data_IF_591369140025
#
_entry.id   IF_591369140025
#
_cell.length_a   1.000
_cell.length_b   1.000
_cell.length_c   1.000
_cell.angle_alpha   90.00
_cell.angle_beta   90.00
_cell.angle_gamma   90.00
#
_symmetry.space_group_name_H-M   'P 1'
#
loop_
_entity.id
_entity.type
_entity.pdbx_description
1 polymer ?
#
# COMPACT_ATOMS: atom_id res chain seq x y z
N UNK A 1 19.68 -25.73 7.84
CA UNK A 1 20.93 -25.41 8.99
C UNK A 1 21.43 -27.02 9.15
N UNK A 2 22.67 -26.99 9.12
CA UNK A 2 23.50 -28.50 9.09
C UNK A 2 23.63 -28.78 10.36
N UNK A 3 22.87 -29.99 10.65
CA UNK A 3 22.73 -30.66 12.19
C UNK A 3 23.86 -31.08 12.69
N UNK A 4 25.20 -31.48 11.77
CA UNK A 4 26.43 -32.27 11.93
C UNK A 4 27.40 -31.28 12.62
N UNK A 5 27.34 -30.10 13.14
CA UNK A 5 28.18 -29.29 13.63
C UNK A 5 27.88 -28.83 15.08
N UNK A 6 27.04 -29.25 15.41
CA UNK A 6 26.51 -28.52 17.04
C UNK A 6 27.99 -29.21 18.10
N UNK A 7 28.33 -28.39 18.27
CA UNK A 7 29.14 -28.89 19.51
C UNK A 7 30.97 -29.14 19.27
N UNK A 8 31.03 -28.73 17.76
CA UNK A 8 32.54 -29.14 17.59
C UNK A 8 32.92 -27.43 17.32
N UNK A 9 34.15 -27.37 17.81
CA UNK A 9 35.14 -26.51 17.54
C UNK A 9 35.75 -26.02 16.19
N UNK A 10 35.00 -25.53 15.44
CA UNK A 10 35.47 -24.80 13.89
C UNK A 10 36.89 -24.33 13.28
N UNK A 11 37.86 -24.38 13.60
CA UNK A 11 38.92 -23.51 13.11
C UNK A 11 38.35 -23.20 11.30
N UNK A 12 38.22 -21.36 11.64
CA UNK A 12 37.92 -20.96 10.57
C UNK A 12 39.14 -20.09 10.28
N UNK A 13 39.78 -20.77 8.96
CA UNK A 13 41.32 -20.28 8.49
C UNK A 13 40.29 -18.85 7.45
N UNK A 14 40.28 -17.61 7.88
CA UNK A 14 39.80 -16.26 7.09
C UNK A 14 40.83 -15.90 6.50
N UNK A 15 41.21 -16.02 5.27
CA UNK A 15 41.98 -15.07 4.45
C UNK A 15 41.70 -14.10 3.82
N UNK A 16 41.96 -12.76 4.56
CA UNK A 16 41.44 -11.28 4.46
C UNK A 16 41.98 -10.99 2.91
N UNK A 17 41.12 -10.64 1.45
CA UNK A 17 41.85 -10.42 1.21
C UNK A 17 41.93 -9.64 0.43
N UNK A 18 41.41 -8.42 0.72
CA UNK A 18 41.79 -6.82 0.86
C UNK A 18 40.75 -5.78 1.68
N UNK A 19 41.34 -5.36 2.32
CA UNK A 19 40.47 -4.27 3.27
C UNK A 19 39.94 -2.89 2.38
N UNK A 20 38.81 -3.00 2.21
CA UNK A 20 38.79 -1.42 1.36
C UNK A 20 38.16 -0.63 2.59
N UNK A 21 38.56 0.63 2.28
CA UNK A 21 37.72 1.64 3.28
C UNK A 21 36.85 2.86 2.44
N UNK A 22 35.97 2.32 3.30
CA UNK A 22 34.53 3.25 2.44
C UNK A 22 34.65 4.80 2.39
N UNK A 23 35.32 5.53 1.05
CA UNK A 23 34.98 6.93 1.00
C UNK A 23 34.21 7.13 0.94
N UNK A 24 33.41 8.22 2.10
CA UNK A 24 32.11 8.71 1.15
C UNK A 24 32.35 10.34 0.19
N UNK A 25 32.48 10.08 -0.24
CA UNK A 25 32.01 10.96 -1.85
C UNK A 25 32.09 12.64 -0.90
N UNK A 26 32.52 13.45 -2.03
CA UNK A 26 31.70 14.89 -1.06
C UNK A 26 30.55 14.98 -1.65
N UNK A 27 29.54 15.68 -0.70
CA UNK A 27 28.32 15.98 -1.60
C UNK A 27 28.23 17.68 -2.20
N UNK A 28 28.99 17.17 -3.37
CA UNK A 28 28.99 18.44 -3.99
C UNK A 28 28.20 18.08 -5.74
N UNK A 29 28.26 19.08 -6.44
CA UNK A 29 27.72 18.61 -7.90
C UNK A 29 28.07 17.29 -8.98
N UNK A 30 29.37 16.95 -8.27
CA UNK A 30 29.48 15.61 -9.37
C UNK A 30 29.18 14.52 -8.41
N UNK A 31 28.85 14.72 -7.44
CA UNK A 31 28.03 13.42 -6.85
C UNK A 31 26.16 13.45 -7.11
N UNK A 32 25.80 14.74 -7.43
CA UNK A 32 24.18 14.64 -7.85
C UNK A 32 24.68 14.19 -9.27
N UNK A 33 25.47 14.64 -9.93
CA UNK A 33 25.31 14.21 -11.57
C UNK A 33 25.44 12.68 -11.90
N UNK A 34 26.53 12.00 -10.84
CA UNK A 34 26.70 10.68 -10.58
C UNK A 34 25.35 9.70 -10.23
N UNK A 35 24.46 10.76 -9.73
CA UNK A 35 23.18 9.97 -9.13
C UNK A 35 22.27 9.79 -10.19
N UNK A 36 22.39 10.42 -10.95
CA UNK A 36 21.08 10.48 -12.50
C UNK A 36 20.94 11.87 -12.90
N UNK A 37 19.63 12.14 -13.22
CA UNK A 37 19.19 13.42 -14.19
C UNK A 37 19.53 14.64 -13.15
N UNK A 38 20.39 14.80 -12.32
CA UNK A 38 20.54 16.13 -11.67
C UNK A 38 21.63 16.91 -12.17
N UNK A 39 21.38 18.77 -12.35
CA UNK A 39 22.17 19.39 -13.09
C UNK A 39 23.30 19.58 -11.59
N UNK A 40 22.86 20.14 -10.47
CA UNK A 40 23.37 20.17 -9.14
C UNK A 40 23.03 19.72 -8.28
N UNK A 41 23.62 19.91 -6.70
CA UNK A 41 23.21 19.65 -5.56
C UNK A 41 21.92 19.86 -4.63
N UNK A 42 22.06 21.14 -5.40
CA UNK A 42 20.68 21.93 -5.48
C UNK A 42 19.13 21.16 -5.91
N UNK A 43 19.49 21.15 -7.44
CA UNK A 43 18.62 20.28 -8.02
C UNK A 43 17.79 18.87 -7.31
N UNK A 44 19.03 18.03 -6.95
CA UNK A 44 19.10 16.75 -6.31
C UNK A 44 18.53 17.34 -4.74
N UNK A 45 18.23 18.42 -3.54
CA UNK A 45 17.73 18.35 -2.21
C UNK A 45 16.76 18.77 -2.89
N UNK A 46 16.40 19.57 -3.81
CA UNK A 46 14.74 20.03 -4.11
C UNK A 46 14.09 18.92 -4.33
N UNK A 47 13.98 18.29 -5.36
CA UNK A 47 13.65 17.01 -5.73
C UNK A 47 13.25 15.83 -4.56
N UNK A 48 14.42 15.62 -3.72
CA UNK A 48 14.58 14.89 -2.35
C UNK A 48 13.12 15.62 -1.35
N UNK A 49 13.33 17.18 -1.45
CA UNK A 49 12.48 17.64 -0.68
C UNK A 49 11.05 17.65 -1.09
N UNK A 50 11.06 17.66 -2.53
CA UNK A 50 9.53 17.20 -3.39
C UNK A 50 8.51 15.78 -3.03
N UNK A 51 9.54 14.91 -2.86
CA UNK A 51 9.26 13.80 -2.72
C UNK A 51 9.40 13.60 -1.50
N UNK A 52 9.72 13.91 -0.55
CA UNK A 52 9.60 14.00 1.26
C UNK A 52 7.98 14.47 1.51
N UNK A 53 8.22 15.90 1.00
CA UNK A 53 6.55 16.65 1.16
C UNK A 53 5.49 15.78 0.81
N UNK A 54 5.54 15.30 -0.71
CA UNK A 54 4.09 14.48 -1.12
C UNK A 54 4.31 13.25 -0.43
N UNK A 55 5.20 13.29 0.08
CA UNK A 55 5.07 11.78 0.88
C UNK A 55 4.67 11.83 2.05
N UNK A 56 4.83 12.63 3.35
CA UNK A 56 3.93 13.48 4.20
C UNK A 56 2.76 13.86 4.07
N UNK A 57 2.33 14.62 2.73
CA UNK A 57 0.86 15.24 2.26
C UNK A 57 0.02 13.65 2.41
N UNK A 58 0.82 12.76 1.59
CA UNK A 58 -0.17 11.60 1.37
C UNK A 58 -0.32 10.74 2.69
N UNK A 59 0.17 10.63 3.39
CA UNK A 59 0.26 10.03 4.68
C UNK A 59 -0.69 10.52 5.63
N UNK A 60 -0.08 11.81 5.76
CA UNK A 60 -1.74 12.59 6.41
C UNK A 60 -2.73 12.61 6.00
N UNK A 61 -3.05 12.77 4.64
CA UNK A 61 -4.23 12.72 4.17
C UNK A 61 -4.99 10.84 4.71
N UNK A 62 -4.10 9.74 4.30
CA UNK A 62 -4.42 8.33 4.52
C UNK A 62 -4.89 8.70 5.88
N UNK A 63 -3.92 9.23 6.66
CA UNK A 63 -4.48 9.38 8.63
C UNK A 63 -5.16 9.93 8.81
N UNK A 64 -5.84 11.58 8.16
CA UNK A 64 -6.86 11.73 8.31
C UNK A 64 -8.57 11.01 8.05
N UNK A 65 -8.64 10.51 6.80
CA UNK A 65 -8.99 9.63 6.32
C UNK A 65 -9.66 8.41 7.05
N UNK A 66 -8.77 7.96 7.32
CA UNK A 66 -8.66 6.57 8.86
C UNK A 66 -9.70 7.14 10.12
N UNK A 67 -8.71 8.56 10.35
CA UNK A 67 -9.58 8.90 11.86
C UNK A 67 -10.58 9.60 11.74
N UNK A 68 -11.39 10.02 10.07
CA UNK A 68 -12.37 10.54 10.16
C UNK A 68 -13.73 9.14 10.00
N UNK A 69 -13.11 7.86 9.66
CA UNK A 69 -13.94 6.56 9.06
C UNK A 69 -13.65 6.29 10.29
N UNK A 70 -13.01 6.05 11.23
CA UNK A 70 -12.84 5.48 12.70
C UNK A 70 -14.12 6.20 13.31
N UNK A 71 -13.76 7.60 13.22
CA UNK A 71 -14.67 8.62 14.07
C UNK A 71 -16.54 8.09 13.98
N UNK A 72 -16.62 7.99 12.93
CA UNK A 72 -17.98 7.73 11.98
C UNK A 72 -18.12 6.08 12.24
N UNK A 73 -17.43 5.35 12.14
CA UNK A 73 -17.44 3.73 12.52
C UNK A 73 -17.91 3.64 14.26
N UNK A 74 -17.40 4.29 14.96
CA UNK A 74 -17.42 4.33 16.72
C UNK A 74 -18.51 4.82 16.98
N UNK A 75 -19.22 5.64 16.40
CA UNK A 75 -21.14 6.38 16.20
C UNK A 75 -21.91 5.72 15.33
N UNK A 76 -21.81 4.34 14.60
CA UNK A 76 -22.80 3.08 14.32
C UNK A 76 -22.34 1.95 14.40
N UNK A 77 -23.65 1.38 15.30
CA UNK A 77 -23.17 0.03 15.38
C UNK A 77 -24.38 -0.53 14.70
N UNK A 78 -22.95 -1.07 13.72
CA UNK A 78 -23.72 -1.73 12.17
C UNK A 78 -23.40 -3.53 12.49
N UNK A 79 -24.90 -4.36 12.42
CA UNK A 79 -24.33 -5.92 12.96
C UNK A 79 -24.02 -5.82 11.52
N UNK A 80 -23.15 -7.01 11.46
CA UNK A 80 -22.43 -7.24 10.13
C UNK A 80 -22.85 -8.77 9.88
N UNK A 81 -23.37 -9.28 8.65
CA UNK A 81 -23.18 -10.71 8.24
C UNK A 81 -22.17 -11.28 8.49
N UNK A 82 -22.42 -12.71 9.34
CA UNK A 82 -21.14 -13.50 9.57
C UNK A 82 -20.72 -13.84 8.57
N UNK A 83 -20.97 -14.34 7.46
CA UNK A 83 -20.57 -14.63 6.41
C UNK A 83 -19.76 -13.71 5.44
N UNK A 84 -20.21 -12.47 5.34
CA UNK A 84 -19.70 -11.72 4.66
C UNK A 84 -18.35 -11.42 5.22
N UNK A 85 -18.30 -11.53 6.71
CA UNK A 85 -16.77 -11.44 7.64
C UNK A 85 -15.83 -12.29 6.88
N UNK A 86 -16.86 -13.76 6.68
CA UNK A 86 -15.71 -14.54 6.46
C UNK A 86 -14.89 -14.78 5.40
N UNK A 87 -16.34 -14.04 4.07
CA UNK A 87 -15.63 -13.90 2.89
C UNK A 87 -14.19 -12.73 2.92
N UNK A 88 -14.48 -11.53 3.23
CA UNK A 88 -13.38 -10.62 3.52
C UNK A 88 -12.39 -10.81 4.38
N UNK A 89 -12.64 -12.08 4.95
CA UNK A 89 -11.16 -12.42 5.98
C UNK A 89 -10.76 -13.16 5.11
N UNK A 90 -11.33 -14.63 4.16
CA UNK A 90 -10.69 -15.42 3.29
C UNK A 90 -9.53 -14.67 2.11
N UNK A 91 -10.04 -13.25 1.74
CA UNK A 91 -9.68 -12.48 1.00
C UNK A 91 -8.70 -11.57 1.32
N UNK A 92 -8.40 -11.12 2.73
CA UNK A 92 -7.16 -10.38 3.04
C UNK A 92 -6.52 -11.77 3.47
N UNK A 93 -6.57 -13.64 3.82
CA UNK A 93 -5.92 -14.50 3.88
C UNK A 93 -4.95 -14.86 2.71
N UNK A 94 -5.81 -15.07 1.42
CA UNK A 94 -5.50 -14.88 0.28
C UNK A 94 -4.52 -13.60 -0.28
N UNK A 95 -4.33 -12.95 0.08
CA UNK A 95 -3.34 -11.54 -0.41
C UNK A 95 -2.31 -11.43 0.20
N UNK A 96 -2.13 -12.24 2.01
CA UNK A 96 -1.10 -12.13 2.91
C UNK A 96 -0.41 -13.53 1.81
N UNK A 97 -0.96 -14.19 2.01
CA UNK A 97 -0.60 -15.25 1.61
C UNK A 97 -0.04 -15.42 -0.35
N UNK A 98 -0.61 -14.48 -0.61
CA UNK A 98 0.29 -14.27 -2.29
C UNK A 98 1.48 -13.47 -2.06
N UNK A 99 1.49 -12.59 -1.07
CA UNK A 99 2.61 -11.66 -0.57
C UNK A 99 4.22 -11.93 0.22
N UNK A 100 3.52 -13.16 0.94
CA UNK A 100 4.55 -14.17 1.78
C UNK A 100 4.91 -15.39 1.07
N UNK A 101 6.31 -16.13 0.95
CA UNK A 101 6.79 -16.82 0.37
C UNK A 101 5.94 -17.72 1.95
N UNK A 102 5.37 -18.89 1.43
CA UNK A 102 4.75 -20.29 2.19
C UNK A 102 5.36 -20.40 3.56
N UNK A 103 6.83 -20.48 3.25
CA UNK A 103 7.30 -20.76 4.54
C UNK A 103 7.70 -20.05 5.91
N UNK A 104 7.35 -19.04 5.86
CA UNK A 104 7.55 -18.26 6.89
C UNK A 104 6.15 -18.10 7.93
N UNK A 105 5.07 -18.91 7.52
CA UNK A 105 4.23 -18.97 8.53
C UNK A 105 4.41 -19.92 9.65
N UNK A 106 4.12 -19.84 10.90
CA UNK A 106 4.37 -21.15 11.82
C UNK A 106 3.00 -21.24 12.25
N UNK A 107 2.54 -22.65 12.58
CA UNK A 107 1.50 -23.23 12.95
C UNK A 107 0.52 -22.12 14.12
N UNK A 108 1.30 -21.72 14.82
CA UNK A 108 1.25 -21.45 16.48
C UNK A 108 1.12 -20.17 15.93
N UNK A 109 1.05 -19.56 15.21
CA UNK A 109 0.69 -18.17 14.75
C UNK A 109 -0.92 -17.78 14.01
N UNK A 110 -1.04 -19.23 13.67
CA UNK A 110 -2.42 -19.09 12.92
C UNK A 110 -3.35 -18.92 13.83
N UNK A 111 -3.87 -18.78 15.03
CA UNK A 111 -5.09 -18.60 15.70
C UNK A 111 -5.41 -16.98 16.16
N UNK A 112 -4.19 -16.59 16.36
CA UNK A 112 -3.94 -15.28 16.55
C UNK A 112 -4.07 -14.72 15.05
N UNK A 113 -3.38 -14.92 14.17
CA UNK A 113 -3.98 -14.12 13.20
C UNK A 113 -5.41 -14.40 12.17
N UNK A 114 -6.37 -15.35 12.78
CA UNK A 114 -7.39 -15.66 12.66
C UNK A 114 -8.02 -14.66 13.09
N UNK A 115 -8.07 -14.70 14.30
CA UNK A 115 -8.60 -13.43 15.36
C UNK A 115 -8.28 -12.04 14.97
N UNK A 116 -6.86 -11.62 14.90
CA UNK A 116 -6.62 -10.06 14.07
C UNK A 116 -7.32 -10.37 13.23
N UNK A 117 -7.51 -11.47 11.74
CA UNK A 117 -7.89 -11.04 10.39
C UNK A 117 -9.19 -11.01 10.42
N UNK A 118 -9.89 -11.32 11.29
CA UNK A 118 -11.43 -11.61 11.21
C UNK A 118 -12.04 -10.12 12.36
N UNK A 119 -11.38 -9.51 12.75
CA UNK A 119 -11.56 -8.10 13.56
C UNK A 119 -11.14 -7.41 12.43
N UNK A 120 -9.92 -7.36 11.39
CA UNK A 120 -9.34 -6.59 10.48
C UNK A 120 -10.70 -6.38 9.32
N UNK A 121 -11.35 -7.83 8.82
CA UNK A 121 -12.48 -7.87 7.89
C UNK A 121 -13.69 -7.33 8.64
N UNK A 122 -13.75 -7.57 9.96
CA UNK A 122 -15.24 -6.72 10.08
C UNK A 122 -15.13 -4.81 10.04
N UNK A 123 -13.74 -4.88 10.47
CA UNK A 123 -13.51 -2.85 10.11
C UNK A 123 -13.55 -2.54 8.77
N UNK A 124 -12.77 -3.50 8.10
CA UNK A 124 -12.73 -3.35 6.45
C UNK A 124 -14.22 -2.93 5.65
N UNK A 125 -15.06 -4.22 6.03
CA UNK A 125 -16.48 -4.39 5.54
C UNK A 125 -17.26 -3.20 6.39
N UNK A 126 -17.00 -2.77 7.59
CA UNK A 126 -18.02 -1.21 7.70
C UNK A 126 -17.25 -0.71 7.51
N UNK A 127 -16.40 -0.45 6.69
CA UNK A 127 -15.71 1.25 6.82
C UNK A 127 -16.23 1.50 5.04
N UNK A 128 -16.08 -0.25 4.16
CA UNK A 128 -16.70 -0.25 2.78
C UNK A 128 -18.30 0.38 2.84
N UNK A 129 -19.15 -0.80 3.48
CA UNK A 129 -20.16 -0.06 3.65
C UNK A 129 -20.73 1.62 3.60
N UNK A 130 -19.92 2.27 5.33
CA UNK A 130 -19.93 3.38 5.33
C UNK A 130 -19.91 4.57 3.83
N UNK A 131 -18.70 4.44 3.16
CA UNK A 131 -17.94 4.93 2.34
C UNK A 131 -19.22 5.17 0.90
N UNK A 132 -19.49 3.31 0.88
CA UNK A 132 -21.00 3.14 -0.12
C UNK A 132 -21.85 3.98 -0.07
N UNK A 133 -22.00 4.00 1.11
CA UNK A 133 -23.83 4.91 1.74
C UNK A 133 -23.17 6.51 1.60
N UNK A 134 -22.06 6.75 1.96
CA UNK A 134 -21.52 8.14 1.59
C UNK A 134 -21.87 9.05 0.12
N UNK A 135 -20.95 7.58 -0.83
CA UNK A 135 -20.96 8.09 -1.91
C UNK A 135 -22.24 8.17 -2.45
N UNK A 136 -23.07 7.37 -2.02
CA UNK A 136 -24.39 6.65 -2.92
C UNK A 136 -25.03 8.51 -2.12
N UNK A 137 -24.83 9.08 -1.32
CA UNK A 137 -25.99 9.95 -0.80
C UNK A 137 -25.75 11.48 -1.25
N UNK A 138 -24.25 11.57 -1.39
CA UNK A 138 -23.34 12.24 -2.10
C UNK A 138 -23.48 12.64 -3.52
N UNK A 139 -23.96 11.47 -4.35
CA UNK A 139 -24.29 11.18 -5.60
C UNK A 139 -23.00 11.22 -6.53
N UNK A 140 -21.75 10.54 -5.76
CA UNK A 140 -20.32 10.51 -6.25
C UNK A 140 -20.21 9.27 -7.56
N UNK A 141 -20.05 10.10 -8.60
CA UNK A 141 -20.13 9.15 -9.78
C UNK A 141 -18.57 9.06 -10.31
N UNK A 142 -17.95 7.93 -10.34
CA UNK A 142 -16.96 7.52 -11.54
C UNK A 142 -16.90 8.03 -13.06
N UNK A 143 -16.52 8.66 -13.40
CA UNK A 143 -16.65 8.79 -15.30
C UNK A 143 -15.70 7.81 -15.97
N UNK A 144 -16.01 7.77 -16.98
CA UNK A 144 -15.14 6.75 -17.81
C UNK A 144 -14.13 7.58 -18.28
N UNK A 145 -14.05 9.03 -18.00
CA UNK A 145 -12.81 9.86 -18.48
C UNK A 145 -11.93 9.86 -17.37
N UNK A 146 -12.15 9.14 -15.64
CA UNK A 146 -11.63 9.39 -14.47
C UNK A 146 -10.74 8.14 -14.72
N UNK A 147 -11.57 6.59 -15.00
CA UNK A 147 -10.99 5.72 -14.96
C UNK A 147 -10.00 5.65 -15.96
N UNK A 148 -10.05 6.29 -17.21
CA UNK A 148 -8.67 6.42 -18.23
C UNK A 148 -8.14 6.63 -18.29
N UNK A 149 -8.08 8.09 -16.75
CA UNK A 149 -6.79 8.56 -16.69
C UNK A 149 -6.11 7.86 -15.24
N UNK A 150 -7.05 7.19 -14.33
CA UNK A 150 -6.71 6.10 -13.82
C UNK A 150 -5.25 4.80 -14.70
N UNK A 151 -6.13 4.41 -15.41
CA UNK A 151 -5.39 3.44 -16.35
C UNK A 151 -3.86 4.07 -16.55
N UNK A 152 -4.19 5.36 -17.02
CA UNK A 152 -2.35 6.00 -17.29
C UNK A 152 -1.46 6.69 -16.13
N UNK A 153 -2.34 6.34 -15.32
CA UNK A 153 -1.33 6.49 -13.97
C UNK A 153 -0.66 4.82 -13.93
N UNK A 154 -1.80 4.13 -13.86
CA UNK A 154 -0.92 2.66 -13.67
C UNK A 154 -0.27 2.38 -14.89
N UNK A 155 -0.18 2.68 -15.88
CA UNK A 155 0.88 2.28 -17.41
C UNK A 155 1.57 2.47 -16.99
N UNK A 156 1.79 4.05 -16.93
CA UNK A 156 3.00 4.84 -16.39
C UNK A 156 3.72 4.51 -15.45
N UNK A 157 2.93 3.88 -14.14
CA UNK A 157 4.06 3.29 -13.28
C UNK A 157 4.45 1.80 -13.77
N UNK A 158 3.28 1.28 -14.54
CA UNK A 158 4.38 -0.12 -14.50
C UNK A 158 5.28 -0.22 -16.08
N UNK A 159 5.26 0.96 -16.68
CA UNK A 159 6.21 0.83 -18.07
C UNK A 159 5.40 0.22 -19.07
N UNK A 160 4.08 -0.03 -18.88
CA UNK A 160 3.34 -1.08 -20.05
C UNK A 160 2.08 -0.37 -20.67
N UNK A 161 2.14 -0.51 -21.95
CA UNK A 161 0.97 0.31 -22.93
C UNK A 161 -0.63 0.02 -22.21
N UNK A 162 -1.08 1.67 -22.50
CA UNK A 162 -2.11 1.42 -22.01
C UNK A 162 -3.26 0.73 -22.64
N UNK A 163 -3.48 0.46 -23.69
CA UNK A 163 -3.99 -0.54 -24.26
C UNK A 163 -4.09 -2.21 -23.63
N UNK A 164 -2.90 -2.36 -23.09
CA UNK A 164 -2.77 -3.56 -22.26
C UNK A 164 -3.00 -3.92 -21.05
N UNK A 165 -3.39 -2.45 -20.27
CA UNK A 165 -3.96 -2.17 -19.17
C UNK A 165 -5.11 -2.72 -19.20
N UNK A 166 -5.65 -2.17 -20.45
CA UNK A 166 -7.26 -1.87 -20.17
C UNK A 166 -7.65 -3.33 -20.78
N UNK A 167 -7.41 -4.04 -22.19
CA UNK A 167 -7.24 -5.39 -22.04
C UNK A 167 -6.98 -6.46 -20.73
N UNK A 168 -6.66 -6.07 -20.09
CA UNK A 168 -6.09 -7.14 -19.24
C UNK A 168 -7.24 -7.33 -17.76
N UNK A 169 -7.31 -5.74 -17.58
CA UNK A 169 -8.69 -5.38 -16.87
C UNK A 169 -9.95 -5.79 -17.33
N UNK A 170 -10.73 -5.47 -18.18
CA UNK A 170 -11.81 -5.94 -18.94
C UNK A 170 -11.38 -7.79 -19.28
N UNK A 171 -10.48 -8.24 -19.37
CA UNK A 171 -10.59 -9.81 -19.75
C UNK A 171 -10.46 -10.42 -18.30
N UNK A 172 -9.95 -9.77 -17.05
CA UNK A 172 -9.98 -10.53 -15.80
C UNK A 172 -11.70 -9.80 -15.07
N UNK A 173 -12.32 -8.90 -15.64
CA UNK A 173 -13.24 -8.79 -15.14
C UNK A 173 -13.55 -7.69 -14.09
N UNK A 174 -12.11 -7.05 -13.79
CA UNK A 174 -11.56 -6.30 -12.53
C UNK A 174 -12.17 -4.88 -12.87
N UNK A 175 -12.91 -4.35 -13.86
CA UNK A 175 -13.24 -3.64 -14.02
C UNK A 175 -14.28 -2.85 -13.08
N UNK A 176 -14.96 -3.24 -12.44
CA UNK A 176 -15.61 -3.10 -11.80
C UNK A 176 -15.32 -2.55 -10.32
N UNK A 177 -14.35 -3.93 -10.04
CA UNK A 177 -13.48 -3.47 -8.85
C UNK A 177 -12.20 -2.39 -8.77
N UNK A 178 -12.04 -1.99 -9.93
CA UNK A 178 -11.50 -0.59 -9.89
C UNK A 178 -12.16 0.61 -10.03
N UNK A 179 -13.94 0.48 -11.22
CA UNK A 179 -14.57 1.71 -10.78
C UNK A 179 -14.74 2.16 -8.94
N UNK A 180 -15.07 0.55 -8.59
CA UNK A 180 -15.46 1.04 -6.57
C UNK A 180 -14.18 1.69 -6.18
N UNK A 181 -12.89 0.98 -6.82
CA UNK A 181 -11.87 1.78 -5.57
C UNK A 181 -11.83 2.95 -6.28
N UNK A 182 -11.34 3.84 -7.30
CA UNK A 182 -12.06 5.11 -7.74
C UNK A 182 -12.73 5.86 -7.07
N UNK A 183 -14.04 5.13 -7.07
CA UNK A 183 -15.10 5.53 -6.24
C UNK A 183 -14.99 5.74 -4.50
N UNK A 184 -14.16 4.76 -4.01
CA UNK A 184 -13.78 4.54 -2.74
C UNK A 184 -12.86 5.96 -2.19
N UNK A 185 -11.72 5.94 -3.45
CA UNK A 185 -10.61 6.52 -2.95
C UNK A 185 -11.22 8.95 -2.95
N UNK A 186 -12.33 8.92 -4.38
CA UNK A 186 -12.73 9.58 -4.48
C UNK A 186 -13.71 10.22 -3.37
N UNK A 187 -14.44 8.89 -2.47
CA UNK A 187 -15.15 9.41 -1.25
C UNK A 187 -14.77 10.28 -0.56
N UNK A 188 -13.59 9.11 -0.18
CA UNK A 188 -12.53 9.37 1.06
C UNK A 188 -12.11 11.26 1.10
N UNK A 189 -11.04 11.05 -0.58
CA UNK A 189 -11.04 12.78 -0.29
C UNK A 189 -12.28 13.78 -0.28
N UNK A 190 -13.28 13.58 -0.59
CA UNK A 190 -14.21 14.52 -0.09
C UNK A 190 -14.51 14.51 0.93
N UNK A 191 -14.61 13.41 1.94
CA UNK A 191 -14.53 13.86 3.44
C UNK A 191 -13.28 14.29 4.05
N UNK A 192 -12.30 13.91 3.72
CA UNK A 192 -11.37 14.83 3.86
C UNK A 192 -11.29 16.38 3.70
N UNK A 193 -12.05 16.66 2.60
CA UNK A 193 -11.95 18.39 2.19
C UNK A 193 -12.90 18.77 2.95
N UNK A 194 -14.26 18.34 3.39
CA UNK A 194 -15.37 18.57 3.66
C UNK A 194 -15.47 18.36 5.68
N UNK A 195 -14.36 17.40 5.97
CA UNK A 195 -13.93 17.47 7.47
C UNK A 195 -13.18 18.48 8.09
N UNK A 196 -13.88 19.38 9.05
CA UNK A 196 -13.46 20.23 10.05
C UNK A 196 -12.64 19.43 10.88
N UNK A 197 -11.56 19.73 10.81
CA UNK A 197 -10.45 19.13 12.16
C UNK A 197 -10.00 20.03 12.87
N UNK A 198 -10.72 19.49 14.16
CA UNK A 198 -10.17 19.98 15.71
C UNK A 198 -9.07 19.67 15.99
#
# INVERSE_FOLDING_TARGET
QNKKLAGKKIEHNLKVISIKEKKIPALDDEFAKELGEFESLKDLKEKIKKEIISSKEKATKQDMAEEIIKKISDKLSIGLPEVLVEQEYMAIMRRLLSSRTQQDIKKEDLEQLKSEGKKKAEQSLKNHLILKKIAGKENLKVSDQEMHEHFKEIAKANNVPLAQIVDSVNKEGKREELRSSILFNKTVDFLVEHAIIE
#
